data_IF_703740331322
#
_entry.id   IF_703740331322
#
_cell.length_a   1.000
_cell.length_b   1.000
_cell.length_c   1.000
_cell.angle_alpha   90.00
_cell.angle_beta   90.00
_cell.angle_gamma   90.00
#
_symmetry.space_group_name_H-M   'P 1'
#
loop_
_entity.id
_entity.type
_entity.pdbx_description
1 polymer ?
#
# COMPACT_ATOMS: atom_id res chain seq x y z
N UNK A 1 18.18 -13.59 -2.85
CA UNK A 1 17.95 -12.26 -2.29
C UNK A 1 16.75 -11.81 -2.72
N UNK A 2 15.62 -11.16 -1.94
CA UNK A 2 15.11 -10.58 -2.82
C UNK A 2 15.59 -9.15 -2.82
N UNK A 3 15.28 -7.82 -3.40
CA UNK A 3 15.93 -6.59 -3.71
C UNK A 3 14.46 -5.68 -4.01
N UNK A 4 14.26 -4.36 -3.26
CA UNK A 4 13.01 -3.77 -3.32
C UNK A 4 13.52 -2.50 -4.23
N UNK A 5 13.23 -1.99 -5.04
CA UNK A 5 13.58 -0.75 -5.30
C UNK A 5 12.81 0.45 -5.12
N UNK A 6 13.08 0.97 -3.77
CA UNK A 6 12.18 2.05 -3.73
C UNK A 6 12.04 3.39 -4.93
N UNK A 7 12.50 3.66 -5.40
CA UNK A 7 12.39 4.87 -6.92
C UNK A 7 11.41 3.85 -7.71
N UNK A 8 11.53 2.56 -8.09
CA UNK A 8 10.71 1.97 -8.55
C UNK A 8 8.87 2.07 -8.04
N UNK A 9 8.81 1.77 -6.65
CA UNK A 9 7.70 1.79 -5.71
C UNK A 9 7.50 2.69 -6.26
N UNK A 10 7.84 4.04 -5.54
CA UNK A 10 7.44 5.71 -5.67
C UNK A 10 6.91 5.88 -7.05
N UNK A 11 7.68 5.35 -8.57
CA UNK A 11 7.17 5.48 -9.56
C UNK A 11 6.10 4.82 -9.73
N UNK A 12 5.67 3.63 -9.49
CA UNK A 12 4.41 3.03 -9.56
C UNK A 12 3.40 3.48 -8.37
N UNK A 13 3.32 4.04 -7.21
CA UNK A 13 2.22 4.69 -6.72
C UNK A 13 2.17 6.02 -7.14
N UNK A 14 3.04 6.62 -7.48
CA UNK A 14 2.79 8.25 -8.47
C UNK A 14 1.68 7.41 -9.17
N UNK A 15 1.71 6.83 -10.39
CA UNK A 15 1.03 6.41 -11.66
C UNK A 15 -0.78 5.95 -11.17
N UNK A 16 -0.10 5.36 -10.08
CA UNK A 16 -1.69 4.81 -9.56
C UNK A 16 -2.43 5.74 -8.56
N UNK A 17 -1.92 7.00 -8.25
CA UNK A 17 -2.12 7.95 -7.23
C UNK A 17 -3.16 8.82 -8.27
N UNK A 18 -2.23 8.98 -9.76
CA UNK A 18 -2.79 9.69 -10.72
C UNK A 18 -4.38 8.98 -11.31
N UNK A 19 -3.93 7.81 -11.40
CA UNK A 19 -5.52 6.94 -11.81
C UNK A 19 -6.86 7.26 -10.75
N UNK A 20 -6.05 6.90 -9.53
CA UNK A 20 -6.82 7.02 -8.35
C UNK A 20 -7.63 8.60 -8.41
N UNK A 21 -7.04 9.53 -8.50
CA UNK A 21 -7.66 10.94 -8.68
C UNK A 21 -8.33 10.91 -9.96
N UNK A 22 -8.17 10.80 -11.11
CA UNK A 22 -9.27 10.52 -11.88
C UNK A 22 -10.09 9.79 -12.11
N UNK A 23 -10.47 9.13 -11.25
CA UNK A 23 -11.73 8.23 -11.01
C UNK A 23 -12.56 8.52 -9.99
N UNK A 24 -11.79 9.51 -8.81
CA UNK A 24 -12.78 9.47 -8.09
C UNK A 24 -12.47 8.44 -6.67
N UNK A 25 -11.69 7.72 -6.57
CA UNK A 25 -12.04 6.10 -6.16
C UNK A 25 -10.81 6.29 -4.97
N UNK A 26 -10.52 5.03 -4.23
CA UNK A 26 -10.04 5.09 -3.37
C UNK A 26 -8.68 4.13 -3.42
N UNK A 27 -7.58 4.18 -3.31
CA UNK A 27 -6.60 3.38 -3.88
C UNK A 27 -6.33 2.68 -2.37
N UNK A 28 -6.20 0.92 -2.47
CA UNK A 28 -5.89 0.28 -1.05
C UNK A 28 -4.43 -0.35 -1.77
N UNK A 29 -3.92 -1.00 -0.79
CA UNK A 29 -2.69 -2.12 -1.14
C UNK A 29 -3.48 -3.33 -0.41
N UNK A 30 -3.39 -4.65 -1.76
CA UNK A 30 -3.75 -5.66 -1.07
C UNK A 30 -2.20 -6.57 -0.22
N UNK A 31 -2.70 -6.54 0.99
CA UNK A 31 -1.85 -7.26 1.77
C UNK A 31 -1.01 -8.76 1.38
N UNK A 32 -1.96 -9.39 0.09
CA UNK A 32 -2.11 -11.01 -0.29
C UNK A 32 -0.79 -10.65 -1.51
N UNK A 33 -0.63 -9.72 -1.79
CA UNK A 33 0.08 -9.16 -3.30
C UNK A 33 0.96 -9.01 -2.70
N UNK A 34 1.55 -7.86 -1.73
CA UNK A 34 2.37 -6.92 -0.90
C UNK A 34 2.32 -6.94 0.19
N UNK A 35 3.24 -7.50 1.22
CA UNK A 35 3.28 -6.78 2.83
C UNK A 35 4.46 -7.03 3.20
N UNK A 36 6.21 -6.31 2.41
CA UNK A 36 7.15 -5.89 2.58
C UNK A 36 6.50 -4.89 3.53
N UNK A 37 6.03 -4.91 5.08
CA UNK A 37 5.91 -3.51 5.81
C UNK A 37 6.94 -2.56 6.31
N UNK A 38 8.49 -3.18 5.89
CA UNK A 38 9.33 -2.21 5.70
C UNK A 38 9.17 -1.23 4.65
N UNK A 39 8.55 -1.67 3.33
CA UNK A 39 8.63 -0.25 2.70
C UNK A 39 7.30 0.44 2.73
N UNK A 40 6.38 0.40 3.61
CA UNK A 40 5.43 0.82 3.92
C UNK A 40 5.41 2.74 3.63
N UNK A 41 6.54 3.33 4.45
CA UNK A 41 6.65 4.51 5.29
C UNK A 41 7.62 4.94 3.26
N UNK A 42 7.81 4.75 2.12
CA UNK A 42 7.91 4.69 1.10
C UNK A 42 6.96 5.26 0.11
N UNK A 43 5.44 4.34 0.62
CA UNK A 43 4.46 4.55 -0.15
C UNK A 43 3.17 4.84 0.05
N UNK A 44 3.32 4.49 1.82
CA UNK A 44 2.01 4.89 2.03
C UNK A 44 0.92 6.41 1.60
N UNK A 45 2.27 7.27 1.40
CA UNK A 45 1.96 8.37 1.11
C UNK A 45 0.60 8.94 -0.07
N UNK A 46 0.65 7.61 -0.75
CA UNK A 46 -0.23 7.71 -1.99
C UNK A 46 -1.12 6.71 -1.89
N UNK A 47 -1.29 5.68 -0.80
CA UNK A 47 -2.18 5.28 -0.59
C UNK A 47 -3.44 5.59 0.57
N UNK A 48 -4.39 5.21 0.48
CA UNK A 48 -5.33 5.29 1.25
C UNK A 48 -5.53 4.26 2.64
N UNK A 49 -5.20 3.27 2.34
CA UNK A 49 -5.26 1.80 3.10
C UNK A 49 -4.67 0.28 2.93
N UNK A 50 -5.31 -0.26 3.29
CA UNK A 50 -4.89 -1.67 3.10
C UNK A 50 -6.00 -2.70 2.44
N UNK A 51 -6.00 -3.38 1.66
CA UNK A 51 -7.34 -4.77 1.77
C UNK A 51 -6.74 -5.62 2.57
N UNK A 52 -7.53 -6.46 3.31
CA UNK A 52 -6.52 -7.55 4.18
C UNK A 52 -8.22 -8.46 3.97
N UNK A 53 -7.31 -10.05 3.74
CA UNK A 53 -8.36 -11.30 3.79
C UNK A 53 -7.73 -11.93 4.70
N UNK A 54 -7.50 -11.37 6.13
CA UNK A 54 -7.40 -12.07 7.64
C UNK A 54 -6.78 -11.70 8.35
N UNK A 55 -6.91 -11.85 10.00
CA UNK A 55 -6.70 -11.66 10.65
C UNK A 55 -5.41 -10.84 11.12
N UNK A 56 -4.33 -11.25 9.98
CA UNK A 56 -2.81 -10.99 10.93
C UNK A 56 -2.76 -9.98 9.58
N UNK A 57 -3.32 -10.04 8.15
CA UNK A 57 -3.34 -8.57 7.46
C UNK A 57 -3.75 -7.74 8.02
N UNK A 58 -4.68 -8.13 8.43
CA UNK A 58 -5.74 -6.63 9.41
C UNK A 58 -4.91 -5.75 10.39
N UNK A 59 -3.97 -6.79 10.96
CA UNK A 59 -2.93 -6.46 12.34
C UNK A 59 -2.07 -5.89 12.00
N UNK A 60 -1.40 -6.56 10.79
CA UNK A 60 0.06 -5.80 10.42
C UNK A 60 -0.37 -4.94 9.49
N UNK A 61 -2.16 -4.70 8.64
CA UNK A 61 -2.27 -2.84 8.24
C UNK A 61 -2.08 -1.87 9.72
N UNK A 62 -2.94 -2.62 10.69
CA UNK A 62 -3.51 -1.64 11.76
C UNK A 62 -1.62 -1.01 12.38
N UNK A 63 -1.13 -2.31 12.59
CA UNK A 63 0.44 -1.86 13.35
C UNK A 63 1.96 -0.89 12.40
N UNK A 64 1.33 -0.87 10.82
CA UNK A 64 2.32 -1.26 10.24
C UNK A 64 2.04 0.09 9.47
N UNK A 65 0.96 -0.07 8.93
CA UNK A 65 0.38 0.96 7.33
C UNK A 65 -0.23 2.37 8.42
N UNK A 66 -1.16 2.13 9.21
CA UNK A 66 -2.07 3.21 10.31
C UNK A 66 -2.87 4.04 9.56
N UNK A 67 -3.83 3.55 8.26
CA UNK A 67 -4.73 3.86 7.62
C UNK A 67 -6.38 2.89 7.67
N UNK A 68 -6.91 3.02 6.57
CA UNK A 68 -8.12 2.36 6.68
C UNK A 68 -7.64 1.19 5.92
N UNK A 69 -8.29 0.10 6.63
CA UNK A 69 -8.19 -1.69 6.41
C UNK A 69 -9.62 -1.84 6.38
N UNK A 70 -9.92 -3.08 4.71
CA UNK A 70 -11.12 -2.99 4.15
C UNK A 70 -10.59 -4.29 4.18
#
# INVERSE_FOLDING_TARGET
MFVISIAALKRNTAILREVKEAAGCHLVLALKGFSCWKAFPHIAGDLDGCCASGLWEALLARDHFGKHVV
#
